data_IF_386139922137
#
_entry.id   IF_386139922137
#
_cell.length_a   1.000
_cell.length_b   1.000
_cell.length_c   1.000
_cell.angle_alpha   90.00
_cell.angle_beta   90.00
_cell.angle_gamma   90.00
#
_symmetry.space_group_name_H-M   'P 1'
#
loop_
_entity.id
_entity.type
_entity.pdbx_description
1 polymer ?
#
# COMPACT_ATOMS: atom_id res chain seq x y z
N UNK A 1 62.12 -16.83 -18.47
CA UNK A 1 61.44 -16.12 -18.76
C UNK A 1 59.91 -16.81 -18.48
N UNK A 2 59.52 -17.90 -19.13
CA UNK A 2 58.42 -18.64 -19.43
C UNK A 2 58.63 -18.79 -17.40
N UNK A 3 59.57 -19.21 -16.85
CA UNK A 3 59.28 -19.43 -15.16
C UNK A 3 58.74 -18.46 -14.17
N UNK A 4 59.11 -17.67 -14.36
CA UNK A 4 58.75 -16.35 -13.61
C UNK A 4 57.45 -15.88 -13.94
N UNK A 5 56.51 -16.11 -15.20
CA UNK A 5 55.18 -16.36 -15.36
C UNK A 5 54.20 -17.22 -14.78
N UNK A 6 54.87 -18.12 -14.84
CA UNK A 6 53.80 -19.43 -14.00
C UNK A 6 53.36 -19.15 -12.52
N UNK A 7 53.50 -18.54 -11.62
CA UNK A 7 53.06 -18.46 -10.58
C UNK A 7 51.80 -17.22 -10.93
N UNK A 8 51.73 -16.01 -11.67
CA UNK A 8 50.94 -14.98 -12.07
C UNK A 8 50.19 -15.98 -12.71
N UNK A 9 50.38 -17.07 -13.57
CA UNK A 9 49.48 -17.42 -14.10
C UNK A 9 48.41 -18.48 -13.10
N UNK A 10 48.74 -19.00 -12.38
CA UNK A 10 48.76 -20.00 -11.50
C UNK A 10 47.33 -19.05 -10.53
N UNK A 11 47.78 -18.25 -10.05
CA UNK A 11 46.96 -17.37 -9.38
C UNK A 11 45.64 -16.75 -10.23
N UNK A 12 46.11 -16.18 -11.65
CA UNK A 12 45.11 -15.60 -12.59
C UNK A 12 43.94 -17.32 -12.69
N UNK A 13 44.35 -17.89 -13.03
CA UNK A 13 43.53 -19.40 -12.78
C UNK A 13 42.83 -19.61 -11.81
N UNK A 14 43.69 -19.55 -10.39
CA UNK A 14 42.81 -19.36 -9.02
C UNK A 14 41.62 -18.70 -8.95
N UNK A 15 41.96 -17.26 -9.52
CA UNK A 15 40.91 -16.32 -9.34
C UNK A 15 39.77 -16.79 -10.58
N UNK A 16 40.28 -16.72 -11.35
CA UNK A 16 38.70 -17.32 -12.49
C UNK A 16 38.32 -18.38 -11.48
N UNK A 17 38.77 -19.60 -11.21
CA UNK A 17 37.85 -20.32 -11.01
C UNK A 17 36.94 -19.73 -8.92
N UNK A 18 37.05 -18.86 -8.65
CA UNK A 18 36.61 -18.41 -7.29
C UNK A 18 35.62 -17.35 -8.00
N UNK A 19 35.37 -16.68 -9.21
CA UNK A 19 34.76 -16.19 -10.39
C UNK A 19 33.73 -16.61 -10.74
N UNK A 20 34.16 -17.66 -11.02
CA UNK A 20 32.85 -18.78 -11.99
C UNK A 20 32.09 -19.59 -10.56
N UNK A 21 32.75 -19.82 -9.67
CA UNK A 21 32.06 -20.53 -8.62
C UNK A 21 31.15 -19.43 -8.22
N UNK A 22 31.64 -17.96 -7.68
CA UNK A 22 30.77 -17.03 -7.34
C UNK A 22 29.42 -16.87 -8.46
N UNK A 23 29.68 -16.77 -9.74
CA UNK A 23 28.83 -16.51 -10.94
C UNK A 23 28.05 -17.16 -10.77
N UNK A 24 28.38 -18.78 -10.57
CA UNK A 24 27.12 -19.85 -10.37
C UNK A 24 26.54 -19.62 -9.07
N UNK A 25 27.08 -19.33 -8.16
CA UNK A 25 26.36 -19.17 -7.19
C UNK A 25 25.37 -17.76 -6.69
N UNK A 26 25.77 -16.71 -7.42
CA UNK A 26 24.96 -15.74 -7.92
C UNK A 26 23.90 -16.25 -8.83
N UNK A 27 24.15 -17.13 -9.86
CA UNK A 27 22.88 -17.50 -10.49
C UNK A 27 21.80 -17.94 -9.90
N UNK A 28 22.42 -19.47 -9.18
CA UNK A 28 21.61 -19.70 -8.69
C UNK A 28 20.41 -18.98 -7.53
N UNK A 29 20.86 -17.87 -6.63
CA UNK A 29 20.17 -17.40 -6.05
C UNK A 29 19.02 -16.24 -6.97
N UNK A 30 19.85 -15.92 -8.13
CA UNK A 30 18.56 -15.44 -8.79
C UNK A 30 17.60 -16.24 -9.44
N UNK A 31 18.21 -17.23 -9.53
CA UNK A 31 16.94 -18.46 -9.69
C UNK A 31 15.75 -18.49 -8.78
N UNK A 32 16.75 -18.97 -7.46
CA UNK A 32 15.73 -18.98 -6.25
C UNK A 32 14.52 -17.54 -6.36
N UNK A 33 15.32 -16.76 -6.26
CA UNK A 33 14.32 -15.66 -6.32
C UNK A 33 13.26 -15.32 -7.32
N UNK A 34 13.66 -15.44 -8.19
CA UNK A 34 13.00 -15.49 -9.51
C UNK A 34 11.58 -17.09 -9.22
N UNK A 35 12.17 -17.63 -8.68
CA UNK A 35 10.97 -19.13 -8.41
C UNK A 35 9.89 -18.47 -7.23
N UNK A 36 10.90 -17.78 -6.32
CA UNK A 36 9.91 -17.35 -5.07
C UNK A 36 8.76 -16.39 -5.65
N UNK A 37 9.22 -14.99 -6.44
CA UNK A 37 8.69 -14.38 -7.37
C UNK A 37 7.01 -14.81 -8.06
N UNK A 38 7.58 -15.86 -8.01
CA UNK A 38 6.39 -16.49 -9.57
C UNK A 38 5.57 -16.99 -8.64
N UNK A 39 5.78 -17.33 -7.61
CA UNK A 39 5.07 -17.99 -6.38
C UNK A 39 3.91 -16.64 -5.57
N UNK A 40 4.90 -15.67 -5.23
CA UNK A 40 4.69 -14.62 -4.70
C UNK A 40 4.48 -13.55 -5.59
N UNK A 41 4.43 -13.66 -6.42
CA UNK A 41 3.58 -12.65 -8.12
C UNK A 41 2.42 -13.19 -8.39
N UNK A 42 2.25 -14.40 -8.31
CA UNK A 42 1.11 -15.23 -8.34
C UNK A 42 -0.18 -14.83 -7.14
N UNK A 43 0.73 -14.98 -6.17
CA UNK A 43 -0.32 -14.13 -4.50
C UNK A 43 -0.58 -12.50 -5.24
N UNK A 44 0.64 -12.31 -5.58
CA UNK A 44 0.28 -10.69 -5.64
C UNK A 44 -1.03 -10.26 -6.63
N UNK A 45 -0.77 -10.79 -7.89
CA UNK A 45 -2.26 -10.78 -8.55
C UNK A 45 -3.16 -11.49 -8.46
N UNK A 46 -3.19 -12.27 -7.02
CA UNK A 46 -4.46 -13.35 -6.37
C UNK A 46 -4.95 -13.04 -5.00
N UNK A 47 -3.70 -11.78 -4.60
CA UNK A 47 -4.04 -11.15 -3.32
C UNK A 47 -4.92 -9.43 -4.04
N UNK A 48 -4.63 -9.22 -5.23
CA UNK A 48 -5.89 -8.41 -6.16
C UNK A 48 -7.06 -8.62 -6.14
N UNK A 49 -7.19 -10.22 -6.37
CA UNK A 49 -8.70 -10.94 -6.82
C UNK A 49 -8.93 -11.80 -5.44
N UNK A 50 -8.41 -12.26 -4.28
CA UNK A 50 -8.85 -13.38 -3.30
C UNK A 50 -9.69 -11.76 -2.01
N UNK A 51 -10.55 -11.45 -2.40
CA UNK A 51 -11.42 -10.52 -1.58
C UNK A 51 -11.58 -9.01 -2.20
N UNK A 52 -11.19 -8.25 -3.40
CA UNK A 52 -11.74 -7.65 -4.29
C UNK A 52 -13.00 -7.76 -5.07
N UNK A 53 -13.99 -6.99 -4.67
CA UNK A 53 -15.03 -7.13 -5.25
C UNK A 53 -14.53 -6.08 -6.73
N UNK A 54 -15.31 -7.61 -8.14
CA UNK A 54 -15.42 -7.29 -9.29
C UNK A 54 -15.25 -5.69 -10.15
N UNK A 55 -15.56 -4.87 -9.21
CA UNK A 55 -16.42 -3.20 -9.24
C UNK A 55 -14.76 -2.17 -9.51
N UNK A 56 -13.94 -2.96 -9.83
CA UNK A 56 -12.53 -1.88 -10.26
C UNK A 56 -11.96 -1.84 -11.60
N UNK A 57 -12.36 -2.10 -12.60
CA UNK A 57 -12.56 -2.18 -14.06
C UNK A 57 -14.09 -1.41 -14.38
N UNK A 58 -14.76 -0.87 -14.11
CA UNK A 58 -15.63 -0.05 -14.67
C UNK A 58 -14.62 0.82 -15.88
N UNK A 59 -14.80 0.70 -16.97
CA UNK A 59 -14.06 1.71 -17.96
C UNK A 59 -15.05 3.27 -17.73
N UNK A 60 -14.28 4.12 -17.11
CA UNK A 60 -14.80 5.19 -17.13
C UNK A 60 -15.34 5.87 -17.78
N UNK A 61 -16.58 6.07 -17.89
CA UNK A 61 -17.96 6.69 -18.76
C UNK A 61 -17.35 8.12 -18.38
N UNK A 62 -17.17 8.50 -19.86
CA UNK A 62 -17.50 9.83 -19.81
C UNK A 62 -18.52 10.86 -19.09
N UNK A 63 -18.60 11.26 -18.36
CA UNK A 63 -19.83 11.75 -17.20
C UNK A 63 -20.90 12.75 -18.70
N UNK A 64 -22.36 12.09 -18.40
CA UNK A 64 -23.54 12.65 -19.08
C UNK A 64 -22.83 14.46 -19.21
N UNK A 65 -23.36 14.82 -20.46
CA UNK A 65 -23.27 16.25 -20.96
C UNK A 65 -24.57 16.96 -19.82
N UNK A 66 -23.91 18.42 -20.00
CA UNK A 66 -24.12 19.02 -18.29
C UNK A 66 -25.64 19.07 -18.85
N UNK A 67 -26.44 19.17 -19.49
CA UNK A 67 -28.14 18.99 -19.57
C UNK A 67 -29.01 17.60 -19.44
N UNK A 68 -28.21 16.06 -19.31
CA UNK A 68 -28.31 15.24 -19.32
C UNK A 68 -28.31 14.35 -17.64
N UNK A 69 -27.30 14.65 -17.02
CA UNK A 69 -26.86 14.48 -15.63
C UNK A 69 -28.05 14.29 -15.01
N UNK A 70 -28.23 13.08 -14.62
CA UNK A 70 -29.44 13.10 -13.29
C UNK A 70 -28.75 13.69 -12.32
N UNK A 71 -29.68 13.78 -11.50
CA UNK A 71 -30.17 14.66 -9.83
C UNK A 71 -29.07 13.33 -9.26
N UNK A 72 -28.73 13.91 -8.42
CA UNK A 72 -28.01 12.66 -7.58
C UNK A 72 -28.65 12.17 -6.62
N UNK A 73 -28.82 11.09 -6.59
CA UNK A 73 -29.45 10.46 -5.52
C UNK A 73 -31.23 9.58 -5.48
N UNK A 74 -31.01 8.83 -4.98
CA UNK A 74 -32.74 8.18 -5.39
C UNK A 74 -32.93 7.10 -6.39
N UNK A 75 -33.80 6.10 -6.25
CA UNK A 75 -34.15 5.60 -7.44
C UNK A 75 -35.83 6.99 -7.72
N UNK A 76 -36.00 6.71 -9.14
CA UNK A 76 -36.90 7.74 -10.10
C UNK A 76 -38.00 7.90 -9.09
N UNK A 77 -38.30 8.97 -8.96
CA UNK A 77 -39.26 9.28 -7.64
C UNK A 77 -38.83 9.30 -5.94
N UNK A 78 -37.86 9.13 -6.01
CA UNK A 78 -37.14 9.74 -4.29
C UNK A 78 -35.93 10.81 -4.49
N UNK A 79 -36.68 11.94 -3.89
CA UNK A 79 -35.30 12.89 -3.13
C UNK A 79 -33.99 11.97 -2.59
N UNK A 80 -32.58 12.27 -3.49
CA UNK A 80 -31.97 11.71 -2.90
C UNK A 80 -31.43 12.68 -1.44
N UNK A 81 -31.28 11.40 -0.51
CA UNK A 81 -31.14 12.21 0.86
C UNK A 81 -29.81 11.36 0.94
N UNK A 82 -28.60 12.42 0.86
CA UNK A 82 -27.11 12.44 0.90
C UNK A 82 -27.38 12.81 2.93
N UNK A 83 -26.33 11.21 3.42
CA UNK A 83 -26.14 11.48 4.62
C UNK A 83 -25.36 13.09 4.95
N UNK A 84 -25.73 13.58 5.99
CA UNK A 84 -25.17 15.16 5.96
C UNK A 84 -23.76 15.15 6.42
N UNK A 85 -22.54 15.74 6.18
CA UNK A 85 -21.46 15.56 6.79
C UNK A 85 -21.13 15.80 8.01
N UNK A 86 -20.44 15.04 8.71
CA UNK A 86 -20.05 14.80 9.86
C UNK A 86 -19.78 16.22 10.64
N UNK A 87 -19.93 17.01 11.48
CA UNK A 87 -19.32 18.26 12.31
C UNK A 87 -18.50 17.62 13.38
N UNK A 88 -17.03 17.92 13.13
CA UNK A 88 -16.10 17.89 14.31
C UNK A 88 -16.38 17.81 15.68
N UNK A 89 -16.23 17.32 16.37
CA UNK A 89 -17.23 17.56 18.26
C UNK A 89 -15.28 17.20 18.91
N UNK A 90 -14.17 17.39 18.05
CA UNK A 90 -12.64 17.42 18.21
C UNK A 90 -11.78 18.18 17.48
N UNK A 91 -10.72 19.07 18.56
CA UNK A 91 -9.71 19.55 18.17
C UNK A 91 -8.91 19.31 16.88
N UNK A 92 -8.66 20.10 15.65
CA UNK A 92 -7.84 19.71 14.67
C UNK A 92 -6.38 18.63 14.68
N UNK A 93 -6.60 17.85 14.39
CA UNK A 93 -4.97 17.27 14.30
C UNK A 93 -4.39 17.88 12.91
N UNK A 94 -3.45 18.36 12.92
CA UNK A 94 -2.44 19.57 11.82
C UNK A 94 -1.33 18.21 11.74
N UNK A 95 -1.55 17.76 10.51
CA UNK A 95 0.30 16.93 9.85
C UNK A 95 0.73 18.20 9.64
N UNK A 96 1.93 18.37 9.98
CA UNK A 96 3.24 19.20 9.72
C UNK A 96 4.46 18.44 8.79
N UNK A 97 5.12 18.63 8.35
CA UNK A 97 6.55 17.81 7.84
C UNK A 97 7.60 18.77 8.11
N UNK A 98 8.93 18.83 8.88
CA UNK A 98 9.75 19.59 8.66
C UNK A 98 10.49 19.42 7.93
N UNK A 99 10.59 18.29 7.40
CA UNK A 99 11.61 18.02 6.38
C UNK A 99 11.09 17.29 5.58
N UNK A 100 11.61 16.80 4.26
CA UNK A 100 10.91 16.77 3.30
C UNK A 100 11.08 14.71 3.34
N UNK A 101 10.01 13.91 3.07
CA UNK A 101 10.67 12.64 3.02
C UNK A 101 11.13 11.91 1.71
N UNK A 102 11.39 12.45 1.14
CA UNK A 102 11.83 12.04 0.11
C UNK A 102 13.75 12.22 -0.48
N UNK A 103 13.94 13.82 0.33
CA UNK A 103 15.26 14.43 0.13
C UNK A 103 16.05 14.72 1.29
N UNK A 104 15.18 14.90 2.55
CA UNK A 104 15.91 15.14 3.51
C UNK A 104 15.66 16.99 3.90
N UNK A 105 15.22 17.79 2.52
CA UNK A 105 15.74 19.03 3.00
C UNK A 105 14.45 19.75 3.65
N UNK A 106 14.98 20.59 4.47
CA UNK A 106 13.97 21.68 5.08
C UNK A 106 12.86 21.88 4.21
N UNK A 107 11.56 21.60 5.04
CA UNK A 107 10.32 22.18 4.54
C UNK A 107 10.12 23.78 4.70
N UNK A 108 9.77 24.59 4.27
CA UNK A 108 9.06 26.35 4.14
C UNK A 108 8.05 26.17 4.88
N UNK A 109 7.02 27.02 5.09
CA UNK A 109 5.65 26.95 5.35
C UNK A 109 4.91 26.74 4.59
N UNK A 110 3.83 25.67 4.74
CA UNK A 110 2.79 25.50 3.67
C UNK A 110 2.59 26.53 2.68
N UNK A 111 2.25 25.64 1.56
CA UNK A 111 1.47 26.75 0.27
C UNK A 111 -0.07 26.28 0.36
N UNK A 112 -0.32 24.89 1.05
CA UNK A 112 -1.54 24.94 0.29
C UNK A 112 -1.99 24.39 1.95
N UNK A 113 -3.42 24.16 2.47
CA UNK A 113 -4.40 23.01 3.26
C UNK A 113 -5.54 22.45 3.13
N UNK A 114 -5.85 21.25 3.21
CA UNK A 114 -6.77 20.57 2.56
C UNK A 114 -7.24 19.82 4.42
N UNK A 115 -8.63 20.08 4.57
CA UNK A 115 -9.54 19.85 5.46
C UNK A 115 -10.60 18.53 5.06
N UNK A 116 -10.63 17.67 5.76
CA UNK A 116 -12.04 16.84 5.77
C UNK A 116 -11.83 15.93 7.24
N UNK A 117 -13.31 15.86 7.90
CA UNK A 117 -13.62 15.06 8.91
C UNK A 117 -13.24 13.65 9.09
N UNK A 118 -12.66 13.29 9.88
CA UNK A 118 -11.77 11.79 10.24
C UNK A 118 -12.91 11.47 11.22
N UNK A 119 -13.64 10.52 11.04
CA UNK A 119 -14.51 9.79 12.43
C UNK A 119 -13.46 8.67 12.57
N UNK A 120 -12.82 8.90 14.01
CA UNK A 120 -11.75 7.54 14.69
C UNK A 120 -12.79 7.26 15.60
N UNK A 121 -12.69 6.10 15.78
CA UNK A 121 -13.59 4.92 16.55
C UNK A 121 -12.56 4.96 17.28
N UNK A 122 -13.16 4.83 19.57
CA UNK A 122 -12.52 4.46 19.96
C UNK A 122 -11.89 3.49 20.20
N UNK A 123 -10.90 2.98 19.87
CA UNK A 123 -10.46 1.85 20.47
C UNK A 123 -11.49 0.83 21.38
N UNK A 124 -11.50 -0.53 20.75
CA UNK A 124 -12.31 -1.78 20.71
C UNK A 124 -12.05 -1.98 22.39
N UNK A 125 -13.02 -1.97 23.57
CA UNK A 125 -12.65 -2.41 24.96
C UNK A 125 -13.19 -3.52 25.07
N UNK A 126 -13.19 -4.66 25.18
CA UNK A 126 -13.71 -5.68 25.65
C UNK A 126 -13.93 -5.55 27.66
N UNK A 127 -15.62 -5.27 27.47
CA UNK A 127 -16.35 -5.51 28.35
C UNK A 127 -17.07 -6.66 29.16
N UNK A 128 -16.64 -7.14 30.11
CA UNK A 128 -17.16 -8.54 30.80
C UNK A 128 -18.10 -8.31 32.39
N UNK A 129 -18.96 -8.38 32.07
CA UNK A 129 -20.10 -7.79 32.86
C UNK A 129 -20.95 -9.06 33.14
N UNK A 130 -21.66 -9.41 34.53
CA UNK A 130 -22.79 -10.04 34.77
C UNK A 130 -23.91 -9.34 34.93
N UNK A 131 -24.51 -9.79 34.26
CA UNK A 131 -26.24 -9.08 33.93
C UNK A 131 -26.80 -9.87 35.09
N UNK A 132 -27.44 -9.18 36.25
CA UNK A 132 -28.45 -9.32 36.94
C UNK A 132 -29.60 -8.95 36.54
N UNK A 133 -30.65 -9.79 36.76
CA UNK A 133 -32.05 -9.06 36.22
C UNK A 133 -32.95 -9.44 37.09
N UNK A 134 -33.40 -8.39 38.21
CA UNK A 134 -34.35 -8.94 39.42
C UNK A 134 -35.61 -8.71 38.63
N UNK A 135 -36.21 -9.60 39.63
CA UNK A 135 -37.66 -10.08 39.19
C UNK A 135 -38.75 -9.56 40.32
N UNK A 136 -39.76 -8.35 40.09
CA UNK A 136 -40.32 -8.07 40.74
C UNK A 136 -41.92 -8.76 41.00
N UNK A 137 -42.31 -8.87 42.03
CA UNK A 137 -43.81 -9.47 42.05
C UNK A 137 -45.01 -8.28 41.89
#
# INVERSE_FOLDING_TARGET
EIERLRPALDKAREKNARLTDKAEGLSEKLDRLQNSLSVLGVDAKTAAAVGVPSSRVFFRQPPPPPGERRSPGGQPGHHGTTRPRPVPNAPARILSLENCPGCATRLGAPCDSWSRPITDLPEGHLDIFDLTVNRYK
#
